data_IF_536072542799
#
_entry.id   IF_536072542799
#
_cell.length_a   1.000
_cell.length_b   1.000
_cell.length_c   1.000
_cell.angle_alpha   90.00
_cell.angle_beta   90.00
_cell.angle_gamma   90.00
#
_symmetry.space_group_name_H-M   'P 1'
#
loop_
_entity.id
_entity.type
_entity.pdbx_description
1 polymer ?
#
# COMPACT_ATOMS: atom_id res chain seq x y z
N UNK A 1 7.69 -6.64 8.01
CA UNK A 1 6.89 -6.31 6.93
C UNK A 1 6.23 -4.90 7.35
N UNK A 2 6.15 -4.61 8.82
CA UNK A 2 4.81 -3.39 8.55
C UNK A 2 5.47 -2.27 8.55
N UNK A 3 6.73 -1.97 8.80
CA UNK A 3 8.13 -0.73 8.96
C UNK A 3 8.10 -0.79 7.25
N UNK A 4 8.01 -1.70 6.28
CA UNK A 4 8.46 -1.69 4.77
C UNK A 4 7.35 -1.07 4.38
N UNK A 5 5.84 -1.59 4.80
CA UNK A 5 4.67 -0.93 4.34
C UNK A 5 4.35 0.77 4.75
N UNK A 6 4.64 0.69 5.93
CA UNK A 6 4.94 1.56 6.78
C UNK A 6 5.98 2.81 5.98
N UNK A 7 6.79 2.76 5.21
CA UNK A 7 7.73 3.45 4.66
C UNK A 7 7.90 3.72 2.85
N UNK A 8 6.45 2.63 3.05
CA UNK A 8 6.51 2.62 1.30
C UNK A 8 5.57 4.35 0.98
N UNK A 9 6.12 4.70 -0.59
CA UNK A 9 5.84 6.14 -1.07
C UNK A 9 4.11 5.87 -1.41
N UNK A 10 3.76 6.81 -2.04
CA UNK A 10 2.47 6.85 -2.65
C UNK A 10 2.63 5.64 -3.94
N UNK A 11 3.49 6.27 -5.01
CA UNK A 11 3.51 5.55 -5.94
C UNK A 11 3.77 3.67 -5.86
N UNK A 12 4.52 3.65 -4.79
CA UNK A 12 4.54 2.11 -4.28
C UNK A 12 3.65 1.97 -3.77
N UNK A 13 2.28 2.33 -2.87
CA UNK A 13 1.11 2.28 -2.76
C UNK A 13 0.21 1.62 -4.02
N UNK A 14 0.33 2.48 -4.93
CA UNK A 14 -0.53 2.28 -5.37
C UNK A 14 -0.36 1.06 -6.32
N UNK A 15 1.19 0.63 -6.81
CA UNK A 15 1.66 -0.41 -7.66
C UNK A 15 0.81 -2.04 -6.83
N UNK A 16 0.99 -1.85 -5.50
CA UNK A 16 0.93 -2.62 -4.22
C UNK A 16 -0.81 -3.23 -4.84
N UNK A 17 -1.23 -2.05 -4.55
CA UNK A 17 -3.00 -2.38 -3.74
C UNK A 17 -3.51 -2.32 -5.66
N UNK A 18 -3.41 -1.46 -6.08
CA UNK A 18 -3.85 -1.03 -7.15
C UNK A 18 -4.91 -0.06 -7.60
N UNK A 19 -4.86 0.55 -6.15
CA UNK A 19 -5.74 1.79 -5.90
C UNK A 19 -4.56 2.63 -7.16
N UNK A 20 -5.97 3.77 -7.36
CA UNK A 20 -4.56 4.88 -7.67
C UNK A 20 -5.62 6.37 -7.17
N UNK A 21 -3.93 7.11 -6.80
CA UNK A 21 -4.27 8.72 -6.29
C UNK A 21 -5.63 9.60 -6.71
N UNK A 22 -5.25 9.82 -7.95
CA UNK A 22 -6.30 10.16 -8.93
C UNK A 22 -8.09 9.51 -8.25
N UNK A 23 -8.02 8.58 -8.11
CA UNK A 23 -9.46 8.06 -7.68
C UNK A 23 -10.38 8.89 -6.25
N UNK A 24 -9.29 9.37 -5.52
CA UNK A 24 -9.40 10.12 -4.31
C UNK A 24 -9.45 11.50 -4.09
N UNK A 25 -9.78 12.10 -3.26
CA UNK A 25 -9.87 13.65 -3.51
C UNK A 25 -8.39 14.31 -2.88
N UNK A 26 -7.38 14.94 -3.49
CA UNK A 26 -6.31 15.34 -2.91
C UNK A 26 -6.65 16.49 -2.40
N UNK A 27 -7.75 16.87 -2.17
CA UNK A 27 -8.44 18.13 -0.88
C UNK A 27 -7.93 18.15 0.23
N UNK A 28 -7.76 16.44 1.10
CA UNK A 28 -8.08 15.65 2.08
C UNK A 28 -6.28 15.34 2.49
N UNK A 29 -5.42 15.76 1.29
CA UNK A 29 -3.88 15.31 0.89
C UNK A 29 -3.58 13.68 0.75
N UNK A 30 -5.05 13.32 0.08
CA UNK A 30 -4.72 11.98 -0.21
C UNK A 30 -4.87 10.99 1.54
N UNK A 31 -5.74 11.80 2.19
CA UNK A 31 -5.78 10.67 3.03
C UNK A 31 -6.82 9.83 3.34
N UNK A 32 -7.98 9.50 2.31
CA UNK A 32 -8.57 8.93 2.09
C UNK A 32 -7.73 7.27 1.21
N UNK A 33 -7.29 7.73 0.24
CA UNK A 33 -5.73 6.82 -0.18
C UNK A 33 -5.35 6.32 0.53
N UNK A 34 -4.54 6.87 1.43
CA UNK A 34 -3.65 6.20 2.18
C UNK A 34 -4.63 5.07 3.54
N UNK A 35 -5.71 5.49 3.83
CA UNK A 35 -6.58 4.85 4.49
C UNK A 35 -7.01 3.63 3.92
N UNK A 36 -7.57 3.57 2.35
CA UNK A 36 -7.65 2.55 1.62
C UNK A 36 -6.76 1.48 1.89
N UNK A 37 -5.36 1.91 1.40
CA UNK A 37 -4.75 1.17 1.44
C UNK A 37 -3.72 0.26 2.31
N UNK A 38 -3.85 0.95 3.45
CA UNK A 38 -3.97 0.71 4.91
C UNK A 38 -5.18 -0.61 5.76
N UNK A 39 -6.35 -0.23 4.71
CA UNK A 39 -7.36 -1.03 5.23
C UNK A 39 -6.43 -2.20 3.98
N UNK A 40 -6.18 -2.17 3.00
CA UNK A 40 -6.02 -3.44 1.89
C UNK A 40 -5.30 -4.06 2.41
N UNK A 41 -4.18 -3.42 3.10
CA UNK A 41 -3.22 -4.19 3.90
C UNK A 41 -3.63 -5.22 4.87
N UNK A 42 -4.34 -4.00 5.79
CA UNK A 42 -4.78 -5.19 7.06
C UNK A 42 -5.43 -6.16 6.93
N UNK A 43 -6.37 -6.00 5.66
CA UNK A 43 -7.40 -7.09 5.14
C UNK A 43 -6.50 -8.82 4.93
N UNK A 44 -5.16 -8.41 4.54
CA UNK A 44 -4.38 -9.82 4.24
C UNK A 44 -3.63 -10.20 5.16
N UNK A 45 -3.91 -11.63 5.44
CA UNK A 45 -3.32 -12.34 5.95
C UNK A 45 -1.66 -12.23 6.47
N UNK A 46 -0.98 -13.09 7.22
CA UNK A 46 0.16 -13.03 7.30
C UNK A 46 1.25 -13.40 5.74
N UNK A 47 0.39 -14.35 5.81
CA UNK A 47 1.27 -15.48 4.60
C UNK A 47 1.14 -14.14 3.15
N UNK A 48 -0.02 -13.53 2.86
CA UNK A 48 -0.83 -13.08 2.26
C UNK A 48 0.19 -11.40 2.15
N UNK A 49 0.67 -11.08 3.08
CA UNK A 49 1.79 -10.20 3.68
C UNK A 49 3.19 -10.37 2.61
N UNK A 50 3.98 -11.79 3.60
CA UNK A 50 4.80 -12.04 3.22
C UNK A 50 5.24 -11.89 1.68
N UNK A 51 4.10 -12.59 0.89
CA UNK A 51 4.44 -12.94 -0.50
C UNK A 51 4.46 -11.75 -1.17
N UNK A 52 3.70 -10.42 -0.99
CA UNK A 52 3.79 -9.17 -1.53
C UNK A 52 4.88 -8.52 -0.89
N UNK A 53 5.37 -8.38 0.04
CA UNK A 53 6.66 -8.03 0.74
C UNK A 53 7.89 -8.73 -0.23
N UNK A 54 7.58 -10.30 -0.30
CA UNK A 54 9.28 -10.48 -1.22
C UNK A 54 8.85 -10.20 -2.41
N UNK A 55 7.80 -10.28 -3.08
CA UNK A 55 7.77 -9.67 -4.39
C UNK A 55 7.86 -8.36 -4.56
N UNK A 56 7.84 -7.40 -4.18
CA UNK A 56 7.86 -5.85 -3.99
C UNK A 56 9.45 -5.72 -3.79
N UNK A 57 9.55 -6.43 -2.73
CA UNK A 57 11.04 -5.80 -2.39
C UNK A 57 12.03 -6.58 -2.77
N UNK A 58 11.78 -7.76 -3.57
CA UNK A 58 13.21 -8.34 -4.19
C UNK A 58 13.24 -7.97 -5.63
N UNK A 59 12.65 -6.90 -6.01
CA UNK A 59 13.10 -5.94 -7.47
C UNK A 59 14.34 -5.40 -7.54
N UNK A 60 14.66 -5.27 -6.24
CA UNK A 60 16.35 -4.34 -6.42
C UNK A 60 17.74 -5.51 -6.39
#
# INVERSE_FOLDING_TARGET
MEAWWGDADFPTMERITGYRQDDFSPEEGYQDFVDACNEWWKAKSYDEKRAIFKEHNSEE
#
